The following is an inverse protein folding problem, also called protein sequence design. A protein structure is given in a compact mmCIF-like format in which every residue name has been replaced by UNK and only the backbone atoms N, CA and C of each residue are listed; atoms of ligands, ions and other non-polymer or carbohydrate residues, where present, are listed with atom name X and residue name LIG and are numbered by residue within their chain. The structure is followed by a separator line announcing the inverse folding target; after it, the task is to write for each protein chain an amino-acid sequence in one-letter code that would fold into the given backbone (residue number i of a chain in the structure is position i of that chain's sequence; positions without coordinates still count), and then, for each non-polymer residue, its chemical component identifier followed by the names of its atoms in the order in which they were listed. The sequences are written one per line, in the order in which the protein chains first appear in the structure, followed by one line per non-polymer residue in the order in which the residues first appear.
data_IF_866461844744
#
_entry.id   IF_866461844744
#
_cell.length_a   1.000
_cell.length_b   1.000
_cell.length_c   1.000
_cell.angle_alpha   90.00
_cell.angle_beta   90.00
_cell.angle_gamma   90.00
#
_symmetry.space_group_name_H-M   'P 1'
#
loop_
_entity.id
_entity.type
_entity.pdbx_description
1 polymer ?
#
# COMPACT_ATOMS: atom_id res chain seq x y z
N UNK A 1 -58.54 35.00 37.23
CA UNK A 1 -59.08 33.34 36.56
C UNK A 1 -58.11 32.72 35.83
N UNK A 2 -57.99 31.43 36.05
CA UNK A 2 -57.08 30.46 35.57
C UNK A 2 -55.77 30.67 35.45
N UNK A 3 -54.52 30.16 36.22
CA UNK A 3 -54.85 28.23 36.80
C UNK A 3 -53.76 27.70 35.95
N UNK A 4 -52.24 28.07 35.97
CA UNK A 4 -51.30 27.40 35.63
C UNK A 4 -50.40 26.99 36.93
N UNK A 5 -51.39 25.44 37.20
CA UNK A 5 -50.78 24.26 38.52
C UNK A 5 -50.55 23.48 37.40
N UNK A 6 -49.45 22.71 37.90
CA UNK A 6 -49.01 21.33 37.81
C UNK A 6 -49.67 20.18 36.90
N UNK A 7 -48.26 19.87 35.63
CA UNK A 7 -47.86 18.49 35.58
C UNK A 7 -47.22 18.21 35.14
N UNK A 8 -45.77 18.35 35.88
CA UNK A 8 -44.29 18.07 35.13
C UNK A 8 -43.72 17.37 35.75
N UNK A 9 -44.25 16.20 37.00
CA UNK A 9 -43.30 15.34 37.55
C UNK A 9 -43.56 13.86 36.61
N UNK A 10 -44.22 13.16 36.05
CA UNK A 10 -44.63 12.23 35.14
C UNK A 10 -43.72 12.41 34.09
N UNK A 11 -44.05 13.36 33.32
CA UNK A 11 -42.74 13.89 32.02
C UNK A 11 -41.47 13.63 31.90
N UNK A 12 -41.04 14.19 33.38
CA UNK A 12 -39.49 14.34 33.58
C UNK A 12 -38.68 12.62 33.82
N UNK A 13 -39.54 11.71 34.80
CA UNK A 13 -38.95 10.43 34.50
C UNK A 13 -39.03 9.95 33.37
N UNK A 14 -40.35 9.91 32.43
CA UNK A 14 -40.42 9.37 31.26
C UNK A 14 -39.21 9.73 30.23
N UNK A 15 -38.83 11.36 30.42
CA UNK A 15 -37.92 11.75 29.54
C UNK A 15 -36.05 10.90 30.20
N UNK A 16 -36.34 11.26 31.17
CA UNK A 16 -35.25 10.42 32.12
C UNK A 16 -34.70 9.06 31.65
N UNK A 17 -36.14 8.05 31.24
CA UNK A 17 -35.82 7.12 31.24
C UNK A 17 -35.47 6.60 29.81
N UNK A 18 -36.22 7.65 28.77
CA UNK A 18 -35.99 7.86 27.10
C UNK A 18 -34.38 8.36 27.39
N UNK A 19 -33.96 9.13 28.21
CA UNK A 19 -32.59 9.42 27.83
C UNK A 19 -31.67 7.93 27.97
N UNK A 20 -31.51 7.74 29.51
CA UNK A 20 -30.55 6.47 29.62
C UNK A 20 -31.20 5.40 28.55
N UNK A 21 -32.00 4.92 28.03
CA UNK A 21 -32.27 3.93 26.67
C UNK A 21 -31.70 4.93 25.38
N UNK A 22 -31.08 5.72 25.45
CA UNK A 22 -30.69 6.17 24.25
C UNK A 22 -28.87 6.19 24.27
N UNK A 23 -28.61 6.28 25.79
CA UNK A 23 -27.22 5.81 25.97
C UNK A 23 -26.65 4.50 26.48
N UNK A 24 -27.84 3.73 26.52
CA UNK A 24 -27.95 2.46 26.74
C UNK A 24 -27.41 1.96 25.03
N UNK A 25 -28.13 2.64 24.18
CA UNK A 25 -28.21 2.45 22.50
C UNK A 25 -27.03 2.58 22.32
N UNK A 26 -26.40 3.64 22.44
CA UNK A 26 -25.23 4.16 22.26
C UNK A 26 -24.08 3.50 22.52
N UNK A 27 -23.97 3.19 23.92
CA UNK A 27 -23.03 1.77 24.55
C UNK A 27 -23.08 0.92 23.98
N UNK A 28 -24.20 -0.15 22.96
CA UNK A 28 -24.23 -1.29 22.92
C UNK A 28 -23.59 -0.79 20.81
N UNK A 29 -23.67 -0.03 20.40
CA UNK A 29 -23.41 -0.12 19.38
C UNK A 29 -21.91 0.42 19.66
N UNK A 30 -21.61 1.06 20.35
CA UNK A 30 -19.90 1.39 20.17
C UNK A 30 -19.53 0.02 20.86
N UNK A 31 -19.45 -1.19 21.45
CA UNK A 31 -19.59 -2.88 21.55
C UNK A 31 -19.51 -3.42 20.18
N UNK A 32 -20.50 -2.92 19.83
CA UNK A 32 -20.71 -3.75 18.26
C UNK A 32 -19.64 -3.09 17.14
N UNK A 33 -19.38 -2.03 17.63
CA UNK A 33 -17.86 -1.06 16.88
C UNK A 33 -16.38 -2.24 17.14
N UNK A 34 -16.41 -1.99 18.88
CA UNK A 34 -15.17 -2.94 19.54
C UNK A 34 -15.38 -3.85 18.84
N UNK A 35 -16.58 -5.13 18.44
CA UNK A 35 -16.36 -6.52 17.98
C UNK A 35 -15.33 -6.10 16.86
N UNK A 36 -16.04 -5.22 15.58
CA UNK A 36 -15.54 -4.99 14.52
C UNK A 36 -14.10 -4.55 14.48
N UNK A 37 -13.38 -3.58 15.25
CA UNK A 37 -12.13 -3.02 15.97
C UNK A 37 -11.41 -4.00 16.21
N UNK A 38 -11.50 -5.55 16.70
CA UNK A 38 -11.06 -6.77 16.84
C UNK A 38 -10.20 -7.39 15.69
N UNK A 39 -11.31 -7.53 14.24
CA UNK A 39 -10.93 -7.51 13.21
C UNK A 39 -10.67 -5.94 12.47
N UNK A 40 -9.34 -6.45 11.23
CA UNK A 40 -9.10 -5.42 10.28
C UNK A 40 -10.53 -5.63 8.94
N UNK A 41 -11.91 -4.98 9.74
CA UNK A 41 -12.63 -5.11 9.04
C UNK A 41 -13.01 -3.53 8.44
N UNK A 42 -12.46 -2.38 7.91
CA UNK A 42 -12.98 -1.31 7.72
C UNK A 42 -14.37 -1.18 7.29
N UNK A 43 -14.37 -2.17 6.18
CA UNK A 43 -16.06 -1.62 5.63
C UNK A 43 -16.66 -1.76 6.40
N UNK A 44 -17.02 -2.39 8.11
CA UNK A 44 -17.85 -2.98 8.87
C UNK A 44 -18.22 -1.91 9.91
N UNK A 45 -16.91 -1.31 10.21
CA UNK A 45 -15.72 -0.45 11.19
C UNK A 45 -16.84 0.60 10.97
N UNK A 46 -16.37 1.62 9.65
CA UNK A 46 -16.76 2.90 8.82
C UNK A 46 -18.17 3.00 8.98
N UNK A 47 -19.28 2.27 8.51
CA UNK A 47 -20.56 2.29 8.90
C UNK A 47 -21.08 2.59 9.87
N UNK A 48 -19.90 1.46 11.04
CA UNK A 48 -20.94 1.12 12.41
C UNK A 48 -20.27 2.56 13.35
N UNK A 49 -19.25 3.41 13.30
CA UNK A 49 -18.87 4.44 13.61
C UNK A 49 -19.86 5.81 13.33
N UNK A 50 -20.27 6.16 11.53
CA UNK A 50 -21.38 6.92 11.35
C UNK A 50 -22.43 6.73 12.13
N UNK A 51 -23.15 5.56 12.26
CA UNK A 51 -24.19 4.98 12.55
C UNK A 51 -24.05 5.77 14.37
N UNK A 52 -22.72 5.68 15.17
CA UNK A 52 -23.06 6.03 16.28
C UNK A 52 -22.86 7.61 15.66
N UNK A 53 -21.90 8.19 15.38
CA UNK A 53 -22.29 9.77 15.15
C UNK A 53 -23.72 10.74 14.87
N UNK A 54 -24.28 9.54 14.16
CA UNK A 54 -25.57 10.07 13.98
C UNK A 54 -26.74 10.14 15.15
N UNK A 55 -26.25 9.13 15.86
CA UNK A 55 -26.83 8.64 17.34
C UNK A 55 -26.67 9.91 18.38
N UNK A 56 -25.51 10.59 18.58
CA UNK A 56 -24.61 11.40 18.93
C UNK A 56 -25.19 12.84 18.59
N UNK A 57 -25.83 13.17 17.53
CA UNK A 57 -26.13 14.33 17.12
C UNK A 57 -27.60 14.54 18.24
N UNK A 58 -28.32 13.50 18.78
CA UNK A 58 -29.55 13.58 19.29
C UNK A 58 -29.21 14.96 20.66
N UNK A 59 -30.32 15.89 20.34
CA UNK A 59 -29.58 17.33 21.45
C UNK A 59 -30.13 16.72 23.03
N UNK A 60 -30.71 15.52 23.30
CA UNK A 60 -31.21 15.27 24.63
C UNK A 60 -29.85 14.05 24.83
N UNK A 61 -28.90 14.41 23.98
CA UNK A 61 -27.76 13.13 25.06
C UNK A 61 -26.88 14.30 25.63
N UNK A 62 -26.38 14.16 26.94
CA UNK A 62 -25.55 14.61 27.75
C UNK A 62 -24.24 14.65 27.31
N UNK A 63 -23.59 16.13 26.80
CA UNK A 63 -22.36 16.83 26.37
C UNK A 63 -21.31 15.69 27.13
N UNK A 64 -20.60 16.04 27.86
CA UNK A 64 -20.35 14.75 28.44
C UNK A 64 -20.09 13.44 28.02
N UNK A 65 -21.00 12.78 28.37
CA UNK A 65 -21.16 11.71 27.78
C UNK A 65 -21.32 11.65 25.57
N UNK A 66 -21.61 12.63 25.16
CA UNK A 66 -21.28 12.43 23.87
C UNK A 66 -20.24 12.85 23.58
N UNK A 67 -19.04 13.17 24.19
CA UNK A 67 -17.44 13.41 23.83
C UNK A 67 -17.02 12.06 24.29
N UNK A 68 -16.88 11.80 25.43
CA UNK A 68 -16.68 10.13 26.08
C UNK A 68 -17.08 9.05 25.06
N UNK A 69 -18.54 8.87 24.42
CA UNK A 69 -18.17 8.29 23.26
C UNK A 69 -18.34 9.09 22.23
N UNK A 70 -17.83 9.90 21.75
CA UNK A 70 -17.05 9.69 20.43
C UNK A 70 -15.46 9.48 20.39
N UNK A 71 -15.39 9.94 21.64
CA UNK A 71 -13.92 9.55 21.62
C UNK A 71 -13.81 7.97 21.77
N UNK A 72 -14.40 7.60 22.02
CA UNK A 72 -14.43 5.87 22.07
C UNK A 72 -14.38 5.23 20.89
N UNK A 73 -15.33 5.91 19.74
CA UNK A 73 -15.80 5.47 18.71
C UNK A 73 -14.87 5.86 17.62
N UNK A 74 -13.64 7.09 17.78
CA UNK A 74 -12.91 7.50 16.95
C UNK A 74 -11.91 6.71 17.18
N UNK A 75 -11.86 6.44 18.80
CA UNK A 75 -10.27 5.17 18.71
C UNK A 75 -10.56 3.85 18.23
N UNK A 76 -11.63 3.40 18.13
CA UNK A 76 -11.96 2.09 17.91
C UNK A 76 -11.63 2.10 16.64
N UNK A 77 -12.26 2.78 15.82
CA UNK A 77 -12.57 3.20 14.08
C UNK A 77 -10.79 3.58 13.71
N UNK A 78 -9.98 4.08 14.19
CA UNK A 78 -8.93 4.53 14.20
C UNK A 78 -7.96 3.25 14.22
N UNK A 79 -8.13 2.29 15.31
CA UNK A 79 -7.44 1.06 15.79
C UNK A 79 -7.70 -0.26 14.61
N UNK A 80 -9.17 -0.21 14.29
CA UNK A 80 -9.55 -0.91 13.20
C UNK A 80 -8.67 -0.35 11.84
N UNK A 81 -8.56 0.95 11.52
CA UNK A 81 -7.95 1.01 9.91
C UNK A 81 -6.27 1.23 10.33
N UNK A 82 -5.40 0.78 11.74
CA UNK A 82 -4.23 0.75 12.01
C UNK A 82 -4.38 -0.79 11.69
N UNK A 83 -5.13 -2.00 12.02
CA UNK A 83 -5.06 -3.11 12.08
C UNK A 83 -5.48 -3.75 10.14
N UNK A 84 -5.90 -2.95 9.33
CA UNK A 84 -6.48 -3.18 7.90
C UNK A 84 -4.79 -2.49 7.29
N UNK A 85 -4.68 -1.42 7.71
CA UNK A 85 -3.14 -1.12 6.65
C UNK A 85 -1.95 -1.99 7.68
N UNK A 86 -1.47 -2.50 8.44
CA UNK A 86 -0.66 -3.30 8.61
C UNK A 86 -0.94 -4.60 7.78
N UNK A 87 -1.92 -5.14 8.28
CA UNK A 87 -2.35 -6.21 7.18
C UNK A 87 -2.16 -6.46 5.74
N UNK A 88 -2.39 -5.01 5.31
CA UNK A 88 -2.60 -4.79 3.76
C UNK A 88 -0.90 -4.73 3.33
N UNK A 89 -0.27 -3.59 4.38
CA UNK A 89 1.26 -3.77 4.03
C UNK A 89 1.85 -5.46 4.55
N UNK A 90 1.52 -5.88 4.92
CA UNK A 90 2.05 -7.53 5.10
C UNK A 90 1.68 -8.05 3.59
N UNK A 91 0.62 -7.89 3.23
CA UNK A 91 0.27 -8.65 2.27
C UNK A 91 0.87 -7.99 0.50
N UNK A 92 1.15 -6.25 0.58
CA UNK A 92 2.06 -5.85 0.02
C UNK A 92 3.59 -6.40 -0.21
N UNK A 93 3.94 -7.00 0.70
CA UNK A 93 5.50 -7.60 0.76
C UNK A 93 5.69 -8.54 0.35
N UNK A 94 4.19 -9.37 0.92
CA UNK A 94 4.60 -11.09 0.60
C UNK A 94 4.25 -10.75 -1.40
N UNK A 95 3.04 -10.14 -1.56
CA UNK A 95 3.01 -9.94 -3.13
C UNK A 95 4.48 -9.23 -3.76
N UNK A 96 5.47 -8.30 -3.02
CA UNK A 96 6.40 -8.19 -3.72
C UNK A 96 7.82 -9.46 -3.85
N UNK A 97 7.66 -10.29 -2.66
CA UNK A 97 8.30 -11.16 -2.42
C UNK A 97 8.06 -12.82 -3.97
N UNK A 98 6.87 -12.74 -3.51
CA UNK A 98 6.21 -13.56 -4.85
C UNK A 98 6.59 -13.30 -6.60
N UNK A 99 6.67 -11.49 -6.62
CA UNK A 99 7.47 -11.21 -7.86
C UNK A 99 5.56 -11.04 -8.75
N UNK A 100 4.73 -10.73 -7.54
CA UNK A 100 3.01 -10.64 -8.33
C UNK A 100 2.83 -8.89 -8.14
N UNK A 101 3.34 -8.34 -9.33
CA UNK A 101 3.27 -7.10 -8.98
C UNK A 101 1.81 -6.13 -9.24
N UNK A 102 1.03 -6.72 -9.62
CA UNK A 102 -0.17 -6.45 -9.51
C UNK A 102 -0.93 -6.38 -8.24
N UNK A 103 -0.71 -7.92 -7.52
CA UNK A 103 -0.99 -7.64 -6.13
C UNK A 103 -0.59 -6.95 -5.08
N UNK A 104 0.92 -7.02 -5.15
CA UNK A 104 1.84 -5.74 -4.65
C UNK A 104 1.05 -4.16 -5.04
N UNK A 105 0.85 -3.95 -5.91
CA UNK A 105 0.41 -2.78 -6.38
C UNK A 105 -0.80 -1.91 -5.64
N UNK A 106 -1.97 -3.34 -5.67
CA UNK A 106 -3.96 -2.97 -5.01
C UNK A 106 -2.99 -3.10 -3.45
N UNK A 107 -2.43 -3.81 -2.81
CA UNK A 107 -2.46 -3.96 -1.51
C UNK A 107 -0.90 -2.63 -0.86
N UNK A 108 -0.46 -2.28 -1.63
CA UNK A 108 0.26 -0.85 -1.25
C UNK A 108 -0.88 0.22 -1.45
N UNK A 109 -1.74 0.03 -2.63
CA UNK A 109 -2.72 1.13 -2.49
C UNK A 109 -3.37 0.97 -1.67
N UNK A 110 -4.20 -0.06 -0.84
CA UNK A 110 -4.91 -0.10 0.03
C UNK A 110 -4.05 0.44 1.60
N UNK A 111 -2.77 -0.17 1.58
CA UNK A 111 -2.14 0.21 2.63
C UNK A 111 -2.37 1.75 2.89
N UNK A 112 -2.07 2.89 1.76
CA UNK A 112 -1.71 3.79 1.57
C UNK A 112 -3.62 4.56 1.98
N UNK A 113 -4.54 4.30 1.46
CA UNK A 113 -5.57 5.32 1.82
C UNK A 113 -5.88 4.08 3.17
N UNK A 114 -5.69 3.28 4.40
CA UNK A 114 -6.21 3.09 5.45
C UNK A 114 -5.53 3.44 6.03
N UNK A 115 -3.56 4.02 5.67
CA UNK A 115 -2.58 4.90 6.54
C UNK A 115 -3.81 6.40 6.29
N UNK A 116 -3.87 6.84 5.31
CA UNK A 116 -4.69 8.15 5.63
C UNK A 116 -5.63 8.32 6.14
N UNK A 117 -6.73 7.48 6.03
CA UNK A 117 -8.63 7.24 7.62
C UNK A 117 -7.48 7.03 8.80
N UNK A 118 -6.79 6.23 9.13
CA UNK A 118 -5.89 6.36 10.60
C UNK A 118 -5.65 7.32 11.17
N UNK A 119 -4.86 8.09 9.98
CA UNK A 119 -4.12 9.28 10.26
C UNK A 119 -5.24 10.59 10.59
N UNK A 120 -6.23 10.45 9.61
CA UNK A 120 -7.48 11.50 9.88
C UNK A 120 -8.11 11.50 11.48
N UNK A 121 -8.08 9.96 11.51
CA UNK A 121 -8.54 9.71 13.38
C UNK A 121 -7.34 10.30 14.74
N UNK A 122 -6.35 10.68 14.25
CA UNK A 122 -5.46 10.89 15.04
C UNK A 122 -4.09 9.66 15.07
N UNK A 123 -3.98 8.71 14.53
CA UNK A 123 -3.34 8.09 14.54
C UNK A 123 -1.55 8.42 15.15
N UNK A 124 -0.55 7.74 15.70
CA UNK A 124 0.45 8.20 16.21
C UNK A 124 1.63 7.93 15.11
N UNK A 125 2.21 9.16 15.03
CA UNK A 125 3.52 9.12 13.53
C UNK A 125 4.43 7.77 13.87
N UNK A 126 4.56 7.68 14.74
CA UNK A 126 5.55 6.38 14.79
C UNK A 126 4.43 5.24 14.01
N UNK A 127 3.51 5.25 13.99
CA UNK A 127 2.57 3.94 12.98
C UNK A 127 2.70 4.71 11.22
N UNK A 128 2.73 5.98 11.27
CA UNK A 128 2.81 6.22 9.71
C UNK A 128 4.21 5.85 9.34
N UNK A 129 5.27 6.33 9.92
CA UNK A 129 6.77 5.72 10.04
C UNK A 129 7.40 4.35 9.93
N UNK A 130 6.16 3.46 10.32
CA UNK A 130 6.36 2.18 10.31
C UNK A 130 5.72 1.61 8.79
N UNK A 131 4.48 2.35 8.58
CA UNK A 131 3.57 1.64 7.44
C UNK A 131 4.44 2.29 5.96
N UNK A 132 4.84 3.51 5.91
CA UNK A 132 6.09 3.91 5.28
C UNK A 132 7.33 3.10 4.86
N UNK A 133 7.75 2.69 5.69
CA UNK A 133 8.83 1.80 5.64
C UNK A 133 8.64 0.35 4.83
N UNK A 134 7.66 -0.24 5.52
CA UNK A 134 6.88 -0.98 4.40
C UNK A 134 6.78 -1.05 3.25
N UNK A 135 5.97 -0.18 3.20
CA UNK A 135 5.27 0.34 1.57
C UNK A 135 6.93 0.54 0.75
N UNK A 136 8.39 1.11 1.34
CA UNK A 136 9.35 1.46 1.01
C UNK A 136 10.27 -0.06 0.22
N UNK A 137 10.26 -0.81 1.47
CA UNK A 137 10.33 -2.16 1.33
C UNK A 137 9.41 -3.30 0.34
N UNK A 138 8.44 -3.39 0.35
CA UNK A 138 7.76 -3.60 -1.33
C UNK A 138 7.96 -3.04 -2.54
N UNK A 139 7.84 -1.75 -2.75
CA UNK A 139 8.50 -1.48 -3.84
C UNK A 139 10.25 -1.90 -4.37
N UNK A 140 10.83 -1.28 -3.39
CA UNK A 140 12.35 -2.01 -3.18
C UNK A 140 12.36 -3.65 -3.84
N UNK A 141 11.35 -4.07 -2.98
CA UNK A 141 11.62 -6.02 -3.48
C UNK A 141 10.65 -6.64 -4.40
N UNK A 142 11.47 -7.52 -5.29
CA UNK A 142 10.98 -8.19 -6.15
C UNK A 142 11.43 -7.71 -7.71
N UNK A 143 12.58 -7.07 -7.79
CA UNK A 143 13.22 -6.50 -9.12
C UNK A 143 13.94 -7.91 -9.43
N UNK A 144 14.43 -8.98 -9.11
CA UNK A 144 15.37 -10.15 -9.75
C UNK A 144 14.57 -11.11 -10.28
N UNK A 145 13.74 -11.21 -11.08
CA UNK A 145 13.53 -12.31 -11.72
C UNK A 145 13.70 -12.34 -12.87
N UNK A 146 14.95 -11.80 -13.50
CA UNK A 146 15.37 -12.05 -14.98
C UNK A 146 15.58 -13.40 -15.36
N UNK A 147 14.23 -13.93 -15.42
CA UNK A 147 14.78 -15.16 -16.03
C UNK A 147 14.98 -15.54 -17.42
N UNK A 148 15.78 -14.66 -18.21
CA UNK A 148 16.48 -14.15 -19.32
C UNK A 148 17.88 -14.12 -18.52
N UNK A 149 18.71 -14.77 -19.35
CA UNK A 149 20.29 -14.83 -18.87
C UNK A 149 20.52 -13.61 -19.20
N UNK A 150 21.31 -12.60 -18.50
CA UNK A 150 21.62 -11.11 -18.43
C UNK A 150 22.58 -11.03 -19.50
N UNK A 151 22.54 -10.48 -20.79
CA UNK A 151 23.82 -10.49 -21.27
C UNK A 151 24.96 -9.92 -21.10
N UNK A 152 25.18 -9.62 -19.46
CA UNK A 152 26.49 -8.63 -19.00
C UNK A 152 27.34 -10.50 -19.07
N UNK A 153 28.30 -9.32 -20.04
CA UNK A 153 29.57 -10.51 -19.75
C UNK A 153 30.18 -10.52 -18.87
N UNK A 154 30.73 -11.83 -18.09
CA UNK A 154 31.28 -11.99 -16.96
C UNK A 154 32.20 -10.77 -17.21
N UNK A 155 32.79 -10.11 -15.74
CA UNK A 155 33.84 -9.54 -15.69
C UNK A 155 35.21 -10.48 -15.71
N UNK A 156 35.73 -10.61 -16.61
CA UNK A 156 37.14 -11.71 -17.32
C UNK A 156 37.92 -11.57 -15.37
N UNK A 157 37.87 -12.71 -15.52
CA UNK A 157 38.60 -12.75 -14.01
C UNK A 157 40.38 -13.09 -14.47
N UNK A 158 41.24 -12.08 -14.25
CA UNK A 158 42.71 -12.33 -14.28
C UNK A 158 43.15 -13.13 -14.60
N UNK A 159 42.83 -14.40 -14.70
CA UNK A 159 43.27 -15.47 -15.17
C UNK A 159 43.19 -15.84 -17.22
N UNK A 160 42.07 -15.34 -17.27
CA UNK A 160 41.80 -15.34 -18.54
C UNK A 160 42.21 -14.11 -19.72
N UNK A 161 42.87 -13.11 -19.20
CA UNK A 161 43.51 -12.40 -19.83
C UNK A 161 45.36 -12.90 -20.07
N UNK A 162 45.80 -13.69 -18.82
CA UNK A 162 46.85 -14.42 -19.28
C UNK A 162 46.72 -15.35 -21.01
N UNK A 163 45.48 -16.18 -20.70
CA UNK A 163 45.34 -17.10 -21.69
C UNK A 163 45.48 -16.57 -22.75
N UNK A 164 44.65 -15.30 -23.13
CA UNK A 164 44.55 -14.38 -24.73
C UNK A 164 45.93 -13.89 -24.65
N UNK A 165 46.91 -13.28 -23.93
CA UNK A 165 47.99 -13.23 -24.29
C UNK A 165 48.99 -14.26 -24.58
N UNK A 166 48.69 -15.24 -24.11
CA UNK A 166 49.33 -16.43 -24.60
C UNK A 166 49.03 -17.47 -26.04
N UNK A 167 48.22 -16.75 -26.03
CA UNK A 167 47.42 -17.19 -27.94
C UNK A 167 47.74 -16.29 -28.76
N UNK A 168 48.45 -14.95 -28.19
CA UNK A 168 48.66 -13.71 -29.29
C UNK A 168 50.26 -14.15 -29.82
N UNK A 169 50.84 -14.62 -28.81
CA UNK A 169 52.30 -15.01 -29.16
C UNK A 169 52.68 -16.55 -30.01
N UNK A 170 52.05 -17.10 -30.29
CA UNK A 170 52.08 -18.52 -31.19
C UNK A 170 52.06 -18.27 -33.01
N UNK A 171 51.46 -16.63 -33.29
CA UNK A 171 51.22 -16.32 -34.28
C UNK A 171 52.46 -15.28 -35.23
N UNK A 172 53.51 -15.36 -34.67
CA UNK A 172 55.26 -14.84 -35.44
C UNK A 172 55.87 -16.30 -35.62
N UNK A 173 55.60 -16.90 -37.12
CA UNK A 173 56.15 -17.60 -37.53
C UNK A 173 56.18 -17.43 -39.10
N UNK A 174 57.36 -16.89 -39.96
CA UNK A 174 57.07 -16.65 -41.39
C UNK A 174 57.27 -18.16 -42.41
N UNK A 175 56.37 -18.15 -43.01
CA UNK A 175 56.31 -19.41 -44.08
C UNK A 175 56.56 -18.33 -45.37
N UNK A 176 57.79 -18.78 -45.98
CA UNK A 176 57.96 -18.19 -47.37
C UNK A 176 57.70 -18.72 -48.37
N UNK A 177 57.29 -18.35 -49.76
CA UNK A 177 56.48 -19.12 -50.69
C UNK A 177 55.16 -18.01 -51.59
N UNK A 178 55.93 -16.77 -52.31
CA UNK A 178 55.17 -15.86 -52.75
C UNK A 178 55.12 -16.70 -54.02
N UNK A 179 53.33 -16.82 -54.62
CA UNK A 179 53.18 -16.84 -56.32
C UNK A 179 51.65 -16.20 -56.03
N UNK A 180 51.31 -14.61 -56.45
CA UNK A 180 50.81 -14.33 -57.31
C UNK A 180 50.39 -14.01 -58.79
N UNK A 181 48.82 -14.15 -58.83
CA UNK A 181 48.64 -13.69 -59.74
C UNK A 181 47.50 -12.40 -60.39
N UNK A 182 47.85 -11.15 -60.28
CA UNK A 182 47.36 -9.84 -60.92
C UNK A 182 46.15 -10.20 -62.32
N UNK A 183 45.02 -10.05 -62.64
CA UNK A 183 44.02 -9.60 -63.00
C UNK A 183 42.47 -9.51 -62.93
N UNK A 184 42.04 -8.89 -62.96
CA UNK A 184 41.33 -7.00 -63.50
C UNK A 184 40.30 -6.72 -62.95
N UNK A 185 40.64 -5.19 -63.11
CA UNK A 185 39.87 -4.26 -63.82
C UNK A 185 38.09 -4.50 -64.07
N UNK A 186 37.23 -3.97 -63.90
CA UNK A 186 37.39 -2.15 -63.44
C UNK A 186 35.92 -1.83 -63.63
N UNK A 187 35.20 -0.92 -62.89
CA UNK A 187 34.09 -0.13 -63.66
C UNK A 187 32.78 -1.03 -63.48
N UNK A 188 31.63 -0.29 -62.35
CA UNK A 188 30.97 1.35 -62.78
C UNK A 188 30.28 2.07 -61.91
N UNK A 189 29.99 2.69 -61.82
CA UNK A 189 29.06 3.80 -60.87
C UNK A 189 27.65 3.25 -61.33
N UNK A 190 26.89 3.99 -60.20
CA UNK A 190 25.36 4.35 -60.27
C UNK A 190 24.70 3.84 -61.50
N UNK A 191 23.54 3.42 -61.73
CA UNK A 191 22.28 4.30 -61.72
C UNK A 191 21.52 2.95 -61.97
N UNK A 192 20.09 3.21 -60.70
CA UNK A 192 18.32 3.70 -60.88
C UNK A 192 17.47 3.44 -59.81
N UNK A 193 17.77 4.56 -59.51
CA UNK A 193 15.87 4.72 -58.37
C UNK A 193 15.21 4.48 -59.99
N UNK A 194 14.00 3.98 -59.52
CA UNK A 194 12.79 3.90 -59.85
C UNK A 194 11.90 2.39 -59.73
N UNK A 195 11.31 1.77 -59.21
CA UNK A 195 10.14 2.54 -58.54
C UNK A 195 9.40 2.43 -57.23
N UNK A 196 8.70 3.21 -56.55
CA UNK A 196 7.96 3.14 -55.50
C UNK A 196 6.28 2.52 -56.65
#
# INVERSE_FOLDING_TARGET
MFGFGKNKSGDSEEDEKRIEALKLSIVTAVEHLRAHARVPTPDRAEPAAKRIQEMLKNPKVPPEFRKDAQDAADKLQRECFMKAADEAGRAALKAAMSGDNDARNESVKKTRDYLGKAMSLKAPKEFKMACDRVLDIAQMTGGIKSDKPTKAKPQMTKAEVESKEAAKHKLDEPKEGAEIPVKGKAEKDLKNLTNA
#
